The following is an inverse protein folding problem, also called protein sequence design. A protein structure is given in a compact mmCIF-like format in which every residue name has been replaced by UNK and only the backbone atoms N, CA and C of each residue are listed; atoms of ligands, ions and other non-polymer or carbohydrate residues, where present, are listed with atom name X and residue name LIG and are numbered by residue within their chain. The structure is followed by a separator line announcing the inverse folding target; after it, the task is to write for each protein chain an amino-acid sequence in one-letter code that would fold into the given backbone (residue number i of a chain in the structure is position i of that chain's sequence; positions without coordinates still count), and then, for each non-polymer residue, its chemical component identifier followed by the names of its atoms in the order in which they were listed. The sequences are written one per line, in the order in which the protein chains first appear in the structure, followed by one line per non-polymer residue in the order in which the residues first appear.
data_IF_528796745422
#
_entry.id   IF_528796745422
#
_cell.length_a   1.000
_cell.length_b   1.000
_cell.length_c   1.000
_cell.angle_alpha   90.00
_cell.angle_beta   90.00
_cell.angle_gamma   90.00
#
_symmetry.space_group_name_H-M   'P 1'
#
loop_
_entity.id
_entity.type
_entity.pdbx_description
1 polymer ?
#
# COMPACT_ATOMS: atom_id res chain seq x y z
N UNK A 1 17.13 11.89 -36.73
CA UNK A 1 18.16 12.95 -35.99
C UNK A 1 18.35 12.70 -34.68
N UNK A 2 17.44 12.85 -33.76
CA UNK A 2 17.21 12.95 -32.13
C UNK A 2 18.20 11.49 -31.57
N UNK A 3 17.99 10.54 -31.89
CA UNK A 3 18.71 9.29 -31.54
C UNK A 3 20.14 9.75 -31.96
N UNK A 4 20.58 10.07 -32.83
CA UNK A 4 22.21 10.46 -32.76
C UNK A 4 22.98 10.79 -31.92
N UNK A 5 22.45 11.99 -30.83
CA UNK A 5 22.83 12.41 -29.75
C UNK A 5 22.77 11.30 -28.31
N UNK A 6 22.13 10.17 -28.24
CA UNK A 6 22.33 9.42 -27.14
C UNK A 6 22.94 8.02 -27.35
N UNK A 7 23.50 8.23 -28.96
CA UNK A 7 24.41 6.99 -29.41
C UNK A 7 23.71 5.36 -28.43
N UNK A 8 24.80 4.57 -28.76
CA UNK A 8 24.35 3.24 -28.57
C UNK A 8 22.91 3.16 -27.03
N UNK A 9 22.92 4.20 -26.65
CA UNK A 9 21.83 4.23 -25.46
C UNK A 9 20.87 4.62 -25.89
N UNK A 10 20.59 4.83 -27.12
CA UNK A 10 19.20 5.33 -27.54
C UNK A 10 18.88 4.23 -28.35
N UNK A 11 19.47 2.79 -28.93
CA UNK A 11 18.81 1.95 -29.28
C UNK A 11 17.52 1.32 -29.72
N UNK A 12 16.96 1.26 -27.97
CA UNK A 12 15.73 1.21 -27.74
C UNK A 12 14.66 2.03 -27.08
N UNK A 13 14.93 3.40 -28.14
CA UNK A 13 14.28 4.38 -27.54
C UNK A 13 14.65 5.62 -26.57
N UNK A 14 14.18 6.74 -26.60
CA UNK A 14 14.38 7.89 -25.53
C UNK A 14 13.19 8.25 -25.08
N UNK A 15 12.90 8.87 -23.77
CA UNK A 15 11.71 9.06 -23.24
C UNK A 15 12.57 10.72 -22.90
N UNK A 16 12.21 12.27 -23.36
CA UNK A 16 12.95 13.25 -23.65
C UNK A 16 11.95 14.06 -22.39
N UNK A 17 11.84 14.11 -21.23
CA UNK A 17 11.58 15.00 -20.35
C UNK A 17 12.10 16.34 -20.30
N UNK A 18 11.28 17.17 -20.78
CA UNK A 18 11.60 18.85 -20.55
C UNK A 18 10.70 19.67 -19.77
N UNK A 19 11.27 20.39 -18.31
CA UNK A 19 10.45 20.16 -17.16
C UNK A 19 9.79 22.28 -17.27
N UNK A 20 8.87 22.62 -17.10
CA UNK A 20 8.38 23.78 -16.88
C UNK A 20 9.01 24.82 -16.80
N UNK A 21 9.53 26.00 -17.69
CA UNK A 21 10.27 26.58 -17.21
C UNK A 21 9.29 28.17 -16.92
N UNK A 22 10.47 29.07 -16.48
CA UNK A 22 9.96 30.44 -16.06
C UNK A 22 9.53 31.05 -17.45
N UNK A 23 8.79 32.04 -17.63
CA UNK A 23 8.11 32.90 -18.79
C UNK A 23 8.37 33.98 -18.14
N UNK A 24 8.50 35.21 -19.15
CA UNK A 24 8.74 36.94 -19.38
C UNK A 24 6.88 36.90 -19.26
N UNK A 25 6.51 37.55 -17.79
CA UNK A 25 5.33 37.41 -17.26
C UNK A 25 4.93 37.58 -16.34
N UNK A 26 4.15 38.94 -15.73
CA UNK A 26 4.06 39.21 -14.29
C UNK A 26 3.92 37.17 -13.62
N UNK A 27 3.94 37.42 -12.15
CA UNK A 27 4.11 36.13 -11.09
C UNK A 27 2.59 35.80 -11.02
N UNK A 28 2.18 34.41 -11.44
CA UNK A 28 1.61 33.11 -11.17
C UNK A 28 1.30 32.54 -10.21
N UNK A 29 0.45 32.73 -9.53
CA UNK A 29 0.57 31.51 -8.66
C UNK A 29 -0.44 30.47 -9.40
N UNK A 30 0.00 28.94 -9.21
CA UNK A 30 -1.24 27.81 -9.36
C UNK A 30 -1.19 26.91 -7.82
N UNK A 31 -1.77 26.53 -7.56
CA UNK A 31 -2.12 25.45 -6.34
C UNK A 31 -3.22 24.67 -6.30
N UNK A 32 -2.85 23.11 -6.39
CA UNK A 32 -4.11 22.29 -6.97
C UNK A 32 -3.84 21.02 -5.36
N UNK A 33 -5.38 20.27 -5.13
CA UNK A 33 -5.29 19.89 -3.83
C UNK A 33 -6.11 18.52 -4.67
N UNK A 34 -5.73 17.43 -4.64
CA UNK A 34 -6.52 16.07 -5.03
C UNK A 34 -6.10 15.12 -3.72
N UNK A 35 -7.55 14.47 -3.44
CA UNK A 35 -7.86 13.49 -2.86
C UNK A 35 -8.31 12.04 -3.33
N UNK A 36 -8.18 10.99 -2.59
CA UNK A 36 -8.13 9.82 -3.43
C UNK A 36 -8.61 8.81 -2.37
N UNK A 37 -9.69 8.08 -2.82
CA UNK A 37 -9.99 6.74 -2.09
C UNK A 37 -9.28 5.39 -2.96
N UNK A 38 -8.91 4.55 -2.07
CA UNK A 38 -8.55 3.99 -2.51
C UNK A 38 -8.89 2.32 -2.15
N UNK A 39 -9.55 1.45 -2.69
CA UNK A 39 -10.45 0.57 -2.74
C UNK A 39 -9.75 -0.98 -2.84
N UNK A 40 -9.28 -2.04 -2.40
CA UNK A 40 -8.78 -3.23 -3.15
C UNK A 40 -10.46 -4.09 -4.44
N UNK A 41 -9.59 -3.46 -5.50
CA UNK A 41 -10.73 -4.26 -7.04
C UNK A 41 -11.64 -5.75 -6.49
N UNK A 42 -10.89 -6.58 -6.37
CA UNK A 42 -11.32 -7.88 -6.03
C UNK A 42 -10.21 -8.37 -4.56
N UNK A 43 -10.32 -9.02 -3.87
CA UNK A 43 -10.06 -9.80 -2.21
C UNK A 43 -10.07 -11.22 -2.63
N UNK A 44 -9.55 -12.31 -2.35
CA UNK A 44 -9.97 -13.88 -2.39
C UNK A 44 -11.12 -13.82 -1.40
N UNK A 45 -11.95 -14.48 -1.67
CA UNK A 45 -13.24 -15.15 -0.63
C UNK A 45 -12.95 -15.90 -0.02
N UNK A 46 -12.32 -16.35 0.60
CA UNK A 46 -12.23 -17.89 1.58
C UNK A 46 -13.58 -18.19 1.55
N UNK A 47 -13.79 -19.39 1.72
CA UNK A 47 -14.76 -20.12 3.03
C UNK A 47 -14.80 -19.83 4.10
N UNK A 48 -16.15 -20.09 4.24
CA UNK A 48 -16.80 -19.67 6.20
C UNK A 48 -16.41 -21.18 6.75
N UNK A 49 -16.10 -21.15 7.73
CA UNK A 49 -15.98 -22.57 8.87
C UNK A 49 -17.08 -23.28 8.45
N UNK A 50 -17.98 -23.20 8.17
CA UNK A 50 -19.01 -24.42 7.77
C UNK A 50 -18.90 -24.89 6.42
N UNK A 51 -18.50 -23.84 5.29
CA UNK A 51 -18.30 -24.34 3.73
C UNK A 51 -16.92 -24.91 4.05
N UNK A 52 -15.72 -25.08 4.58
CA UNK A 52 -14.59 -25.63 4.58
C UNK A 52 -15.00 -27.05 5.57
N UNK A 53 -15.59 -26.58 6.51
CA UNK A 53 -15.53 -27.88 7.10
C UNK A 53 -16.55 -28.98 6.65
N UNK A 54 -17.63 -29.10 5.85
CA UNK A 54 -18.06 -29.56 4.88
C UNK A 54 -17.18 -30.49 3.35
N UNK A 55 -16.96 -29.26 2.82
CA UNK A 55 -16.19 -29.69 1.99
C UNK A 55 -14.88 -30.94 2.51
N UNK A 56 -13.88 -30.00 3.66
CA UNK A 56 -13.01 -31.49 3.95
C UNK A 56 -13.64 -32.52 4.86
N UNK A 57 -14.82 -32.85 5.40
CA UNK A 57 -15.48 -33.93 5.45
C UNK A 57 -15.44 -34.51 4.25
N UNK A 58 -15.65 -33.89 2.99
CA UNK A 58 -16.32 -34.94 1.59
C UNK A 58 -14.99 -35.12 1.05
N UNK A 59 -13.71 -34.57 1.36
CA UNK A 59 -12.26 -34.63 0.80
C UNK A 59 -11.98 -35.87 1.80
N UNK A 60 -11.52 -35.83 2.92
CA UNK A 60 -11.34 -37.16 3.77
C UNK A 60 -12.30 -37.84 3.66
N UNK A 61 -13.84 -38.08 3.32
CA UNK A 61 -14.47 -39.50 2.72
C UNK A 61 -14.08 -39.90 1.28
N UNK A 62 -13.54 -39.46 0.67
CA UNK A 62 -13.40 -39.52 -0.79
C UNK A 62 -12.12 -40.32 -0.58
N UNK A 63 -11.15 -39.22 -0.13
CA UNK A 63 -9.58 -40.31 0.31
C UNK A 63 -10.33 -41.68 0.86
N UNK A 64 -10.57 -41.86 1.87
CA UNK A 64 -11.08 -43.18 2.75
C UNK A 64 -11.75 -44.16 2.04
N UNK A 65 -12.59 -43.95 0.88
CA UNK A 65 -13.56 -44.56 0.17
C UNK A 65 -14.92 -44.74 0.97
N UNK A 66 -15.19 -44.06 2.11
CA UNK A 66 -16.05 -44.13 2.98
C UNK A 66 -16.41 -42.79 3.63
N UNK A 67 -17.45 -42.65 4.05
CA UNK A 67 -18.22 -41.37 4.70
C UNK A 67 -17.41 -41.88 6.25
N UNK A 68 -16.33 -40.56 5.98
CA UNK A 68 -15.63 -40.56 7.51
C UNK A 68 -15.16 -39.14 8.02
N UNK A 69 -16.35 -38.55 8.58
CA UNK A 69 -15.55 -36.98 8.41
C UNK A 69 -15.23 -36.66 9.68
N UNK A 70 -14.36 -35.44 9.25
CA UNK A 70 -13.53 -34.94 10.49
C UNK A 70 -14.04 -34.21 11.39
N UNK A 71 -15.01 -33.13 10.97
CA UNK A 71 -15.83 -32.23 11.95
C UNK A 71 -17.23 -33.03 11.96
N UNK A 72 -17.49 -33.58 13.13
CA UNK A 72 -18.69 -33.94 13.38
C UNK A 72 -20.23 -33.40 13.69
N UNK A 73 -21.15 -33.41 13.26
CA UNK A 73 -22.81 -32.72 12.89
C UNK A 73 -23.04 -31.75 14.20
N UNK A 74 -22.62 -31.57 15.26
CA UNK A 74 -22.58 -30.55 16.54
C UNK A 74 -21.88 -29.77 16.30
N UNK A 75 -20.57 -29.64 15.56
CA UNK A 75 -19.69 -28.96 15.11
C UNK A 75 -19.69 -28.20 13.82
N UNK A 76 -20.64 -29.00 13.11
CA UNK A 76 -20.99 -28.31 11.39
C UNK A 76 -21.88 -27.21 11.99
N UNK A 77 -22.86 -28.02 13.45
CA UNK A 77 -24.05 -27.00 13.70
C UNK A 77 -23.64 -25.95 13.83
N UNK A 78 -22.43 -25.33 14.80
CA UNK A 78 -21.78 -24.36 15.21
C UNK A 78 -21.39 -23.66 14.37
N UNK A 79 -21.04 -23.76 13.39
CA UNK A 79 -20.31 -23.20 12.15
C UNK A 79 -21.72 -22.50 11.79
N UNK A 80 -23.34 -23.47 11.39
CA UNK A 80 -23.64 -23.10 10.65
C UNK A 80 -24.76 -21.80 11.54
N UNK A 81 -24.67 -21.87 12.84
CA UNK A 81 -25.87 -20.82 13.39
C UNK A 81 -24.74 -20.05 14.10
N UNK A 82 -23.09 -19.83 13.45
CA UNK A 82 -22.63 -18.58 14.20
C UNK A 82 -21.95 -18.55 15.56
N UNK A 83 -22.15 -20.01 16.21
CA UNK A 83 -21.51 -20.07 17.61
C UNK A 83 -19.85 -20.71 17.68
N UNK A 84 -19.30 -21.28 16.68
CA UNK A 84 -18.15 -22.02 16.21
C UNK A 84 -17.52 -21.16 15.82
N UNK A 85 -16.06 -21.16 15.86
CA UNK A 85 -15.31 -20.14 15.47
C UNK A 85 -15.45 -19.97 13.68
N UNK A 86 -15.69 -18.83 13.18
CA UNK A 86 -15.23 -18.40 11.86
C UNK A 86 -15.09 -16.94 11.62
N UNK A 87 -13.65 -16.77 11.08
CA UNK A 87 -12.30 -15.39 10.99
C UNK A 87 -12.36 -15.44 9.77
N UNK A 88 -12.70 -14.40 9.12
CA UNK A 88 -12.43 -14.00 7.96
C UNK A 88 -10.97 -12.99 7.55
N UNK A 89 -9.84 -13.62 7.31
CA UNK A 89 -8.50 -13.42 7.63
C UNK A 89 -8.43 -12.10 6.76
N UNK A 90 -9.26 -11.57 5.65
CA UNK A 90 -9.04 -10.41 4.95
C UNK A 90 -9.31 -9.40 5.41
N UNK A 91 -10.95 -9.70 5.78
CA UNK A 91 -11.50 -8.65 6.31
C UNK A 91 -11.30 -8.00 7.67
N UNK A 92 -10.03 -8.89 8.11
CA UNK A 92 -9.74 -8.68 9.96
C UNK A 92 -8.09 -8.14 9.78
N UNK A 93 -7.40 -7.65 8.71
CA UNK A 93 -6.35 -7.59 8.36
C UNK A 93 -6.50 -6.49 6.90
N UNK A 94 -7.07 -6.05 6.90
CA UNK A 94 -7.56 -5.28 5.47
C UNK A 94 -8.74 -4.05 6.01
N UNK A 95 -8.51 -2.76 5.60
CA UNK A 95 -9.33 -2.00 5.59
C UNK A 95 -10.29 -1.70 4.12
N UNK A 96 -11.55 -1.61 4.32
CA UNK A 96 -12.20 -1.37 3.19
C UNK A 96 -11.70 0.07 2.40
N UNK A 97 -11.04 0.95 3.04
CA UNK A 97 -10.36 1.74 2.19
C UNK A 97 -9.60 2.60 2.89
N UNK A 98 -8.54 2.69 1.86
CA UNK A 98 -7.42 3.95 2.13
C UNK A 98 -7.42 5.35 1.30
N UNK A 99 -6.70 6.20 2.35
CA UNK A 99 -6.91 7.54 1.09
C UNK A 99 -5.68 7.98 0.45
N UNK A 100 -5.46 8.83 -0.71
CA UNK A 100 -4.55 9.48 -0.77
C UNK A 100 -5.10 11.43 -0.85
N UNK A 101 -3.60 11.91 -0.44
CA UNK A 101 -3.62 13.28 -0.58
C UNK A 101 -2.45 13.57 -1.24
N UNK A 102 -2.53 14.02 -2.17
CA UNK A 102 -2.03 14.93 -3.34
C UNK A 102 -1.95 16.52 -3.62
N UNK A 103 -0.85 17.09 -3.39
CA UNK A 103 -1.47 18.14 -3.66
C UNK A 103 0.00 19.32 -3.79
N UNK A 104 0.01 20.02 -4.45
CA UNK A 104 1.32 21.08 -5.08
C UNK A 104 0.31 22.49 -5.03
N UNK A 105 1.89 23.34 -5.28
CA UNK A 105 1.86 24.41 -5.21
C UNK A 105 3.26 25.55 -6.51
N UNK A 106 3.10 25.82 -7.43
CA UNK A 106 3.67 26.68 -8.20
C UNK A 106 3.85 27.84 -8.39
N UNK A 107 5.19 28.35 -8.48
CA UNK A 107 5.07 29.93 -8.71
C UNK A 107 5.99 30.36 -9.91
N UNK A 108 5.31 30.74 -10.78
CA UNK A 108 6.27 31.05 -11.84
C UNK A 108 5.82 32.37 -12.85
N UNK A 109 7.04 32.85 -13.15
CA UNK A 109 6.76 34.30 -13.65
C UNK A 109 8.40 34.86 -13.78
N UNK A 110 8.28 36.24 -14.24
CA UNK A 110 9.83 36.39 -14.66
C UNK A 110 9.80 37.70 -15.58
N UNK A 111 11.15 38.08 -15.44
CA UNK A 111 11.41 39.35 -16.42
C UNK A 111 12.09 39.28 -17.78
N UNK A 112 12.67 39.93 -18.46
CA UNK A 112 13.88 39.89 -19.89
C UNK A 112 15.17 39.75 -18.72
N UNK A 113 15.95 39.85 -17.72
CA UNK A 113 16.90 39.60 -16.89
C UNK A 113 16.83 38.18 -16.01
N UNK A 114 15.87 37.60 -15.13
CA UNK A 114 15.57 36.67 -14.61
C UNK A 114 13.92 35.93 -14.91
N UNK A 115 13.81 34.43 -15.28
CA UNK A 115 12.82 33.97 -15.25
C UNK A 115 12.56 32.90 -14.26
N UNK A 116 11.72 32.11 -13.71
CA UNK A 116 11.26 31.35 -12.73
C UNK A 116 10.29 30.38 -12.58
N UNK A 117 10.52 29.37 -12.52
CA UNK A 117 9.28 28.15 -12.26
C UNK A 117 10.01 27.46 -10.95
N UNK A 118 9.24 27.54 -9.49
CA UNK A 118 9.30 26.98 -8.37
C UNK A 118 7.95 25.93 -8.07
N UNK A 119 7.92 24.78 -7.59
CA UNK A 119 7.37 24.15 -7.25
C UNK A 119 7.40 23.18 -6.22
N UNK A 120 6.60 23.25 -5.25
CA UNK A 120 6.54 22.22 -4.16
C UNK A 120 4.78 21.07 -4.52
N UNK A 121 5.61 20.04 -4.09
CA UNK A 121 4.61 18.71 -3.67
C UNK A 121 4.65 18.15 -2.94
N UNK A 122 3.21 17.62 -2.21
CA UNK A 122 3.20 17.03 -1.13
C UNK A 122 2.48 15.92 -1.87
N UNK A 123 2.88 14.13 -1.44
CA UNK A 123 2.19 13.34 -1.62
C UNK A 123 1.88 12.69 -0.33
N UNK A 124 0.54 12.45 0.20
CA UNK A 124 0.40 11.53 1.39
C UNK A 124 -0.31 10.14 0.76
N UNK A 125 -0.15 9.11 0.89
CA UNK A 125 -0.74 7.89 0.98
C UNK A 125 -0.97 6.90 1.66
N UNK A 126 -1.82 6.63 2.27
CA UNK A 126 -2.40 5.23 3.19
C UNK A 126 -2.40 3.84 2.12
N UNK A 127 -2.30 2.58 2.75
CA UNK A 127 -2.31 1.56 2.81
C UNK A 127 -3.63 0.85 3.14
N UNK A 128 -3.93 -0.46 2.75
CA UNK A 128 -5.22 -1.38 3.15
C UNK A 128 -4.99 -1.87 4.13
N UNK A 129 -4.03 -1.69 5.09
CA UNK A 129 -3.89 -2.79 5.97
C UNK A 129 -4.73 -2.64 7.31
N UNK A 130 -5.22 -3.15 7.99
CA UNK A 130 -5.69 -2.68 9.18
C UNK A 130 -5.08 -3.02 10.40
N UNK A 131 -3.99 -2.22 10.50
CA UNK A 131 -3.39 -2.26 12.02
C UNK A 131 -3.78 -1.37 13.18
N UNK A 132 -4.20 -2.53 14.22
CA UNK A 132 -4.96 -2.17 15.49
C UNK A 132 -4.14 -1.59 16.20
N UNK A 133 -2.70 -2.01 16.22
CA UNK A 133 -1.61 -1.31 17.79
C UNK A 133 -1.41 -0.20 17.57
N UNK A 134 -1.40 0.74 18.77
CA UNK A 134 -0.94 1.99 18.99
C UNK A 134 0.30 2.72 18.04
N UNK A 135 1.02 1.94 17.72
CA UNK A 135 2.29 2.11 16.92
C UNK A 135 1.84 2.58 15.73
N UNK A 136 1.83 3.66 15.22
CA UNK A 136 1.34 4.37 13.87
C UNK A 136 2.78 3.73 12.75
N UNK A 137 3.85 3.09 13.29
CA UNK A 137 5.06 2.90 12.55
C UNK A 137 5.01 1.99 11.82
N UNK A 138 4.23 0.89 12.18
CA UNK A 138 3.28 -0.61 11.54
C UNK A 138 2.28 -0.59 10.85
N UNK A 139 1.66 0.92 10.10
CA UNK A 139 0.82 0.73 9.37
C UNK A 139 1.87 1.15 8.04
N UNK A 140 1.09 0.40 6.91
CA UNK A 140 1.99 1.09 5.73
C UNK A 140 1.27 2.43 5.11
N UNK A 141 2.35 3.20 5.27
CA UNK A 141 2.27 4.83 4.64
C UNK A 141 3.10 5.32 4.08
N UNK A 142 2.74 6.18 2.92
CA UNK A 142 4.23 6.66 1.75
C UNK A 142 3.86 8.20 2.24
N UNK A 143 4.74 8.75 2.10
CA UNK A 143 4.91 10.20 2.24
C UNK A 143 5.78 10.77 1.35
N UNK A 144 5.46 11.85 0.18
CA UNK A 144 6.54 12.39 -0.46
C UNK A 144 6.81 13.52 -0.54
N UNK A 145 7.86 14.49 -0.83
CA UNK A 145 8.06 16.16 -0.41
C UNK A 145 8.73 16.10 -1.93
N UNK A 146 8.61 16.87 -2.63
CA UNK A 146 9.38 17.22 -3.68
C UNK A 146 9.52 18.88 -3.67
N UNK A 147 10.30 19.20 -4.03
CA UNK A 147 10.69 21.00 -4.53
C UNK A 147 12.00 20.77 -5.99
N UNK A 148 11.21 21.39 -6.88
CA UNK A 148 11.48 22.01 -8.21
C UNK A 148 11.89 23.64 -8.37
N UNK A 149 13.39 23.95 -8.47
CA UNK A 149 13.03 25.27 -9.44
C UNK A 149 14.13 25.45 -10.25
N UNK A 150 13.13 25.87 -11.42
CA UNK A 150 14.18 26.39 -12.46
C UNK A 150 14.63 27.76 -12.86
N UNK A 151 15.76 28.06 -12.84
CA UNK A 151 15.65 29.60 -12.66
C UNK A 151 16.68 29.92 -14.25
N UNK A 152 15.90 30.49 -14.77
CA UNK A 152 17.17 31.28 -16.30
C UNK A 152 17.79 32.72 -15.73
N UNK A 153 18.75 32.83 -15.99
CA UNK A 153 19.42 34.10 -15.77
C UNK A 153 19.77 35.02 -16.91
N UNK A 154 19.96 36.29 -17.65
CA UNK A 154 19.96 36.77 -19.02
C UNK A 154 20.85 37.85 -18.15
N UNK A 155 22.58 37.44 -18.31
CA UNK A 155 23.48 38.33 -18.18
C UNK A 155 23.87 39.70 -18.93
N UNK A 156 23.83 40.62 -19.01
CA UNK A 156 24.48 41.40 -20.32
C UNK A 156 24.04 41.44 -21.29
N UNK A 157 22.87 40.90 -21.49
CA UNK A 157 22.05 40.69 -22.83
C UNK A 157 22.89 39.42 -23.72
N UNK A 158 23.70 38.88 -23.34
CA UNK A 158 25.01 37.59 -24.31
C UNK A 158 24.98 36.55 -23.49
N UNK A 159 24.83 36.46 -22.24
CA UNK A 159 24.96 35.34 -21.29
C UNK A 159 23.97 34.70 -20.64
N UNK A 160 23.19 33.49 -21.40
CA UNK A 160 22.79 33.10 -20.40
C UNK A 160 22.82 31.75 -19.61
N UNK A 161 22.38 32.11 -18.07
CA UNK A 161 22.63 31.29 -16.86
C UNK A 161 21.30 30.42 -16.93
N UNK A 162 21.57 28.90 -16.82
CA UNK A 162 20.35 27.82 -16.05
C UNK A 162 20.85 27.38 -15.11
N UNK A 163 20.00 27.51 -14.30
CA UNK A 163 19.96 26.66 -12.43
C UNK A 163 18.81 25.55 -12.61
N UNK A 164 18.80 24.70 -12.11
CA UNK A 164 17.95 23.74 -12.02
C UNK A 164 17.71 23.02 -10.92
N UNK A 165 17.11 23.07 -10.10
CA UNK A 165 17.37 22.64 -8.77
C UNK A 165 16.33 21.49 -8.23
N UNK A 166 16.70 20.60 -7.73
CA UNK A 166 15.63 19.64 -7.13
C UNK A 166 16.00 18.88 -6.15
N UNK A 167 15.49 18.72 -5.24
CA UNK A 167 15.01 17.79 -3.77
C UNK A 167 13.65 16.89 -3.92
N UNK A 168 14.08 15.98 -3.76
CA UNK A 168 12.94 15.22 -2.90
C UNK A 168 13.21 14.35 -1.53
N UNK A 169 11.84 14.46 -0.67
CA UNK A 169 12.53 13.49 0.41
C UNK A 169 11.17 12.11 0.28
N UNK A 170 11.28 11.13 0.76
CA UNK A 170 10.70 9.98 0.72
C UNK A 170 10.78 9.48 2.16
N UNK A 171 9.40 9.18 2.18
CA UNK A 171 9.30 8.02 3.92
C UNK A 171 8.47 7.19 3.32
N UNK A 172 8.75 5.58 3.54
CA UNK A 172 7.84 4.73 3.32
C UNK A 172 7.75 4.47 5.04
N UNK A 173 6.45 3.88 6.06
CA UNK A 173 6.58 2.75 6.60
C UNK A 173 5.96 1.80 6.21
N UNK A 174 5.98 0.28 6.80
CA UNK A 174 5.25 -0.71 6.69
C UNK A 174 5.48 -1.36 7.76
N UNK A 175 4.33 -2.57 7.98
CA UNK A 175 4.44 -3.52 9.07
C UNK A 175 5.34 -4.26 8.69
N UNK A 176 6.08 -5.08 9.95
CA UNK A 176 7.15 -5.90 9.97
C UNK A 176 7.37 -7.17 9.32
N UNK A 177 5.77 -7.64 9.02
CA UNK A 177 5.61 -8.56 7.96
C UNK A 177 5.79 -8.40 6.54
N UNK A 178 5.91 -9.06 5.46
CA UNK A 178 5.90 -9.05 4.10
C UNK A 178 5.12 -9.07 3.67
N UNK A 179 4.66 -8.50 2.54
CA UNK A 179 3.20 -8.51 2.18
C UNK A 179 2.69 -9.59 1.50
N UNK A 180 4.01 -10.79 0.94
CA UNK A 180 3.51 -11.64 0.31
C UNK A 180 3.11 -13.13 0.94
N UNK A 181 3.78 -12.82 2.56
CA UNK A 181 3.79 -13.44 3.52
C UNK A 181 2.51 -13.69 4.57
N UNK A 182 2.28 -12.59 4.31
CA UNK A 182 0.88 -11.92 4.80
C UNK A 182 -0.51 -12.51 4.31
N UNK A 183 -0.17 -12.37 2.94
CA UNK A 183 -1.35 -12.81 1.86
C UNK A 183 -1.12 -14.50 2.01
N UNK A 184 -0.44 -14.88 1.98
CA UNK A 184 -0.19 -16.26 2.13
C UNK A 184 -0.57 -16.83 3.20
N UNK A 185 -0.40 -16.01 4.25
CA UNK A 185 -0.69 -17.05 5.13
C UNK A 185 -2.56 -16.95 5.55
N UNK A 186 -2.94 -15.65 4.61
CA UNK A 186 -4.61 -15.34 4.67
C UNK A 186 -5.16 -16.51 4.03
N UNK A 187 -4.60 -16.43 3.05
CA UNK A 187 -4.72 -17.40 2.05
C UNK A 187 -5.31 -19.64 2.36
N UNK A 188 -4.34 -19.47 3.27
CA UNK A 188 -3.72 -20.53 3.71
C UNK A 188 -4.85 -21.14 5.02
N UNK A 189 -4.83 -20.12 5.55
CA UNK A 189 -5.54 -20.56 7.01
C UNK A 189 -6.97 -20.31 6.99
N UNK A 190 -7.62 -21.43 7.55
CA UNK A 190 -9.10 -22.44 7.07
C UNK A 190 -9.96 -20.92 8.23
N UNK A 191 -11.11 -20.44 7.99
CA UNK A 191 -11.65 -19.80 8.79
C UNK A 191 -12.23 -20.14 10.33
N UNK A 192 -11.78 -21.55 10.24
CA UNK A 192 -12.38 -22.39 11.86
C UNK A 192 -11.18 -22.74 12.63
N UNK A 193 -9.89 -22.25 12.17
CA UNK A 193 -8.21 -23.10 12.65
C UNK A 193 -9.08 -22.56 14.27
N UNK A 194 -8.59 -21.09 14.41
CA UNK A 194 -9.07 -20.41 16.23
C UNK A 194 -9.44 -19.01 16.03
N UNK A 195 -9.93 -18.56 16.85
CA UNK A 195 -10.24 -17.29 17.22
C UNK A 195 -9.16 -16.07 16.95
N UNK A 196 -9.04 -14.66 16.64
CA UNK A 196 -8.10 -14.03 16.51
C UNK A 196 -7.75 -13.89 17.90
N UNK A 197 -8.27 -13.95 19.15
CA UNK A 197 -7.83 -13.77 20.26
C UNK A 197 -8.13 -15.12 21.23
N UNK A 198 -6.90 -15.51 21.63
CA UNK A 198 -7.44 -16.37 23.11
C UNK A 198 -8.00 -15.96 24.62
N UNK A 199 -8.28 -14.41 24.35
CA UNK A 199 -8.69 -14.17 25.74
C UNK A 199 -9.54 -13.28 25.25
N UNK A 200 -10.96 -13.05 26.18
CA UNK A 200 -11.91 -11.79 26.01
C UNK A 200 -11.51 -10.50 26.21
N UNK A 201 -10.12 -10.26 27.34
CA UNK A 201 -9.65 -9.15 26.93
C UNK A 201 -8.67 -8.80 25.74
N UNK A 202 -9.04 -9.19 24.83
CA UNK A 202 -8.03 -9.15 23.41
C UNK A 202 -6.52 -9.34 23.84
N UNK A 203 -5.86 -9.15 24.84
CA UNK A 203 -4.57 -9.03 25.22
C UNK A 203 -3.45 -10.00 24.14
N UNK A 204 -3.67 -11.23 24.20
CA UNK A 204 -2.87 -12.53 23.42
C UNK A 204 -3.73 -12.89 22.12
N UNK A 205 -3.29 -13.00 20.89
CA UNK A 205 -3.16 -13.85 20.08
C UNK A 205 -3.29 -15.06 19.68
N UNK A 206 -4.37 -15.91 19.51
CA UNK A 206 -4.58 -17.14 19.36
C UNK A 206 -3.75 -17.81 18.54
N UNK A 207 -3.03 -19.09 18.35
CA UNK A 207 -2.54 -19.91 17.45
C UNK A 207 -2.25 -21.37 17.67
N UNK A 208 -1.63 -22.10 16.90
CA UNK A 208 -1.49 -23.11 16.87
C UNK A 208 -0.18 -24.03 16.95
N UNK A 209 0.39 -24.94 16.85
CA UNK A 209 1.23 -25.42 16.57
C UNK A 209 1.60 -25.70 15.28
N UNK A 210 0.93 -25.93 14.76
CA UNK A 210 0.40 -26.18 13.23
C UNK A 210 0.37 -24.76 12.09
N UNK A 211 0.10 -24.12 12.68
CA UNK A 211 0.12 -22.59 11.92
C UNK A 211 0.70 -21.48 13.03
N UNK A 212 2.08 -21.74 12.93
CA UNK A 212 2.84 -21.08 13.80
C UNK A 212 3.07 -19.18 13.71
N UNK A 213 2.28 -18.52 13.01
CA UNK A 213 1.38 -17.16 13.19
C UNK A 213 -0.09 -16.99 12.74
N UNK A 214 -0.55 -16.17 13.72
CA UNK A 214 -1.86 -15.39 13.07
C UNK A 214 -1.52 -14.36 12.15
N UNK A 215 -2.20 -13.98 11.31
CA UNK A 215 -1.68 -13.35 10.23
C UNK A 215 -2.30 -11.59 10.93
N UNK A 216 -3.17 -11.89 11.64
CA UNK A 216 -3.41 -10.35 12.31
C UNK A 216 -2.41 -9.91 14.01
N UNK A 217 -1.57 -10.84 14.30
CA UNK A 217 -0.54 -10.86 15.42
C UNK A 217 0.39 -10.67 14.56
N UNK A 218 0.57 -10.94 13.32
CA UNK A 218 1.91 -10.84 12.42
C UNK A 218 1.60 -9.16 12.13
N UNK A 219 0.51 -8.67 11.52
CA UNK A 219 0.83 -7.05 10.64
C UNK A 219 0.42 -6.24 12.19
N UNK A 220 0.24 -6.30 13.11
CA UNK A 220 0.23 -6.09 14.41
C UNK A 220 1.84 -6.16 15.35
N UNK A 221 2.48 -6.81 15.05
CA UNK A 221 3.66 -7.00 15.97
C UNK A 221 4.67 -5.82 15.56
N UNK A 222 5.20 -5.77 16.99
CA UNK A 222 6.04 -4.58 17.23
C UNK A 222 7.76 -4.46 15.94
N UNK A 223 7.62 -3.49 15.89
CA UNK A 223 8.81 -3.22 13.98
C UNK A 223 8.01 -2.94 12.99
N UNK A 224 9.06 -2.49 12.74
CA UNK A 224 8.57 -1.59 10.97
C UNK A 224 9.92 -1.62 10.06
N UNK A 225 9.84 -1.45 8.82
CA UNK A 225 10.59 -1.63 7.87
C UNK A 225 10.47 0.18 7.50
N UNK A 226 11.54 1.01 7.47
CA UNK A 226 11.62 1.99 6.38
C UNK A 226 12.21 1.49 5.37
N UNK A 227 12.16 2.38 4.09
CA UNK A 227 12.28 1.95 2.82
C UNK A 227 12.59 3.86 2.34
#
# INVERSE_FOLDING_TARGET
AALSVFGERGANGVIWIETKRGRIAPATVSASVRFGLQQATTLAKPLDSYGYASLYNQAVSNDQGRWSPAYNDEQLEAYRNGTGTDVDWYDEALRNAGYTIDGDVSFRGGTEVARYNVMLDYLNQQGLYDVKNSDSRSNRTYERYNLRANLDFTIFKFIEARVDLGGRIERGKRPNIATDDLFYNMARYPSNIYEIWDDAERTHYSGTSVYNSNPVASLNALGWRQT
#
